data_IF_178372608666
#
_entry.id   IF_178372608666
#
_cell.length_a   1.000
_cell.length_b   1.000
_cell.length_c   1.000
_cell.angle_alpha   90.00
_cell.angle_beta   90.00
_cell.angle_gamma   90.00
#
_symmetry.space_group_name_H-M   'P 1'
#
loop_
_entity.id
_entity.type
_entity.pdbx_description
1 polymer ?
#
# COMPACT_ATOMS: atom_id res chain seq x y z
N UNK A 1 -9.54 -6.51 -25.70
CA UNK A 1 -10.53 -7.06 -24.86
C UNK A 1 -9.76 -7.96 -23.10
N UNK A 2 -9.32 -6.71 -22.41
CA UNK A 2 -8.92 -7.69 -21.36
C UNK A 2 -9.64 -7.81 -20.12
N UNK A 3 -10.07 -8.68 -19.72
CA UNK A 3 -10.87 -9.21 -18.72
C UNK A 3 -10.59 -8.38 -17.32
N UNK A 4 -11.53 -7.88 -16.87
CA UNK A 4 -11.63 -6.78 -15.78
C UNK A 4 -10.99 -7.74 -14.35
N UNK A 5 -11.37 -9.09 -14.81
CA UNK A 5 -11.34 -9.68 -13.33
C UNK A 5 -9.57 -10.13 -12.56
N UNK A 6 -8.44 -9.71 -13.81
CA UNK A 6 -7.46 -10.17 -13.34
C UNK A 6 -6.68 -9.31 -12.77
N UNK A 7 -7.27 -7.17 -12.37
CA UNK A 7 -7.01 -6.72 -11.39
C UNK A 7 -7.26 -6.55 -10.80
N UNK A 8 -7.59 -8.05 -9.66
CA UNK A 8 -7.98 -7.86 -8.40
C UNK A 8 -7.58 -9.05 -7.22
N UNK A 9 -6.73 -9.99 -8.30
CA UNK A 9 -6.34 -10.74 -7.12
C UNK A 9 -4.64 -10.66 -6.69
N UNK A 10 -4.01 -9.78 -6.98
CA UNK A 10 -2.69 -9.75 -6.01
C UNK A 10 -2.81 -8.63 -4.92
N UNK A 11 -4.07 -8.21 -4.18
CA UNK A 11 -4.33 -8.33 -2.99
C UNK A 11 -4.37 -8.82 -1.79
N UNK A 12 -3.66 -10.24 -1.73
CA UNK A 12 -4.24 -11.14 -0.66
C UNK A 12 -2.75 -11.67 0.04
N UNK A 13 -2.09 -11.32 -0.69
CA UNK A 13 -0.56 -11.95 -0.20
C UNK A 13 1.00 -11.44 -0.20
N UNK A 14 0.56 -10.19 0.75
CA UNK A 14 1.75 -9.12 1.13
C UNK A 14 1.72 -8.74 2.53
N UNK A 15 1.53 -10.34 3.38
CA UNK A 15 1.53 -9.35 4.77
C UNK A 15 1.91 -10.47 5.77
N UNK A 16 3.22 -10.70 5.51
CA UNK A 16 4.51 -10.74 6.64
C UNK A 16 5.77 -11.64 5.85
N UNK A 17 7.13 -10.76 5.89
CA UNK A 17 8.37 -11.18 5.95
C UNK A 17 9.39 -11.92 4.93
N UNK A 18 9.07 -11.14 3.43
CA UNK A 18 10.08 -11.23 2.70
C UNK A 18 9.29 -10.02 1.35
N UNK A 19 10.42 -9.00 1.11
CA UNK A 19 9.87 -7.85 0.38
C UNK A 19 10.25 -8.39 -0.88
N UNK A 20 10.73 -9.35 -1.37
CA UNK A 20 11.26 -9.61 -2.52
C UNK A 20 10.12 -10.11 -3.24
N UNK A 21 9.43 -11.13 -3.15
CA UNK A 21 8.13 -11.76 -3.63
C UNK A 21 7.62 -10.68 -4.90
N UNK A 22 7.59 -9.85 -4.33
CA UNK A 22 5.80 -8.97 -5.20
C UNK A 22 6.65 -7.95 -6.48
N UNK A 23 8.19 -8.03 -6.10
CA UNK A 23 9.00 -7.49 -6.98
C UNK A 23 9.25 -8.52 -8.12
N UNK A 24 10.01 -9.46 -7.62
CA UNK A 24 9.95 -10.77 -8.18
C UNK A 24 8.72 -11.04 -9.48
N UNK A 25 7.19 -10.75 -8.78
CA UNK A 25 6.13 -10.90 -9.76
C UNK A 25 6.44 -9.43 -10.70
N UNK A 26 6.45 -8.44 -10.14
CA UNK A 26 6.41 -7.25 -11.45
C UNK A 26 7.25 -7.59 -12.16
N UNK A 27 8.75 -8.10 -12.11
CA UNK A 27 9.59 -7.98 -13.14
C UNK A 27 9.20 -9.30 -14.22
N UNK A 28 8.50 -10.51 -13.81
CA UNK A 28 8.24 -11.63 -14.64
C UNK A 28 6.69 -10.98 -15.83
N UNK A 29 6.12 -10.33 -15.01
CA UNK A 29 4.42 -9.68 -15.35
C UNK A 29 4.89 -8.24 -16.49
N UNK A 30 5.77 -7.66 -16.21
CA UNK A 30 6.21 -6.42 -16.74
C UNK A 30 6.19 -5.85 -18.21
N UNK A 31 6.44 -7.54 -18.77
CA UNK A 31 6.33 -7.53 -20.60
C UNK A 31 5.17 -7.53 -20.48
N UNK A 32 4.45 -7.81 -19.93
CA UNK A 32 3.08 -8.16 -20.58
C UNK A 32 1.78 -6.95 -20.26
N UNK A 33 2.80 -6.07 -20.22
CA UNK A 33 1.77 -4.81 -19.14
C UNK A 33 0.86 -4.62 -18.49
N UNK A 34 1.32 -5.85 -17.59
CA UNK A 34 1.02 -5.77 -15.99
C UNK A 34 1.87 -5.00 -15.12
N UNK A 35 0.97 -4.09 -14.59
CA UNK A 35 1.64 -3.32 -13.31
C UNK A 35 1.50 -4.10 -11.59
N UNK A 36 3.18 -3.82 -10.92
CA UNK A 36 2.73 -4.51 -9.75
C UNK A 36 3.46 -3.48 -8.27
N UNK A 37 2.64 -3.44 -7.49
CA UNK A 37 2.86 -2.47 -6.60
C UNK A 37 2.35 -3.55 -5.42
N UNK A 38 3.04 -2.25 -4.18
CA UNK A 38 2.35 -2.61 -2.45
C UNK A 38 2.41 -1.58 -2.12
N UNK A 39 1.46 -1.40 -1.37
CA UNK A 39 1.22 -0.08 -0.47
C UNK A 39 1.10 -0.38 0.95
N UNK A 40 1.79 0.11 1.49
CA UNK A 40 2.66 -0.30 3.10
C UNK A 40 1.72 0.99 3.70
N UNK A 41 0.73 0.60 4.45
CA UNK A 41 -0.18 1.62 5.24
C UNK A 41 -0.01 1.48 6.87
N UNK A 42 0.15 2.67 7.15
CA UNK A 42 -0.17 2.87 8.38
C UNK A 42 -1.55 2.48 9.42
N UNK A 43 -1.96 3.10 10.64
CA UNK A 43 -3.06 2.99 11.09
C UNK A 43 -4.02 3.64 9.78
N UNK A 44 -4.80 2.87 10.09
CA UNK A 44 -6.24 3.23 9.09
C UNK A 44 -7.12 2.94 10.19
N UNK A 45 -8.62 3.92 10.31
CA UNK A 45 -9.43 4.18 10.53
C UNK A 45 -10.82 2.95 10.13
N UNK A 46 -10.53 1.93 10.83
CA UNK A 46 -11.55 0.86 10.28
C UNK A 46 -11.89 -0.23 11.37
N UNK A 47 -13.32 -1.11 11.20
CA UNK A 47 -13.45 -1.63 12.62
C UNK A 47 -12.35 -2.48 12.96
N UNK A 48 -11.58 -3.13 12.37
CA UNK A 48 -10.11 -3.86 12.31
C UNK A 48 -9.43 -3.13 13.60
N UNK A 49 -9.32 -1.61 13.79
CA UNK A 49 -8.58 -0.97 13.90
C UNK A 49 -8.99 -0.07 15.23
N UNK A 50 -9.84 -0.30 15.53
CA UNK A 50 -11.49 1.09 16.68
C UNK A 50 -10.76 0.91 17.97
N UNK A 51 -9.94 -0.23 18.58
CA UNK A 51 -10.02 -0.15 19.24
C UNK A 51 -8.11 -0.10 19.86
N UNK A 52 -7.78 0.60 18.82
CA UNK A 52 -6.05 0.96 18.63
C UNK A 52 -6.09 2.52 18.99
N UNK A 53 -5.63 3.06 19.82
CA UNK A 53 -5.75 5.04 19.68
C UNK A 53 -4.35 5.16 19.49
N UNK A 54 -4.88 6.19 18.38
CA UNK A 54 -3.54 6.89 17.77
C UNK A 54 -2.61 7.40 18.22
N UNK A 55 -2.86 7.84 19.81
CA UNK A 55 -2.24 8.23 20.80
C UNK A 55 -1.23 7.55 20.92
N UNK A 56 -1.02 6.59 21.15
CA UNK A 56 0.01 5.21 21.14
C UNK A 56 0.65 4.64 20.14
N UNK A 57 0.68 5.83 18.75
CA UNK A 57 1.50 5.11 18.21
C UNK A 57 1.90 7.06 17.62
N UNK A 58 3.48 6.83 17.46
CA UNK A 58 3.86 8.01 16.44
C UNK A 58 3.53 8.50 15.40
N UNK A 59 2.42 8.93 14.85
CA UNK A 59 2.21 9.15 13.75
C UNK A 59 2.31 11.03 13.85
N UNK A 60 3.51 11.31 12.95
CA UNK A 60 3.97 13.03 13.24
C UNK A 60 2.44 13.59 12.36
N UNK A 61 1.81 13.20 11.42
CA UNK A 61 0.83 13.30 11.30
C UNK A 61 -0.90 13.38 12.16
N UNK A 62 -0.69 13.35 13.50
CA UNK A 62 -1.20 13.66 14.91
C UNK A 62 -2.59 12.24 14.78
N UNK A 63 -2.48 11.97 13.46
CA UNK A 63 -4.20 11.20 13.46
C UNK A 63 -4.10 9.39 12.15
N UNK A 64 -5.02 8.86 12.56
CA UNK A 64 -5.28 7.87 12.02
C UNK A 64 -5.16 8.33 10.59
N UNK A 65 -5.12 7.61 9.27
CA UNK A 65 -5.61 7.71 7.91
C UNK A 65 -7.18 7.33 7.82
N UNK A 66 -8.23 7.78 6.74
CA UNK A 66 -9.41 7.57 6.80
C UNK A 66 -9.50 6.65 5.90
N UNK A 67 -10.43 5.42 5.74
CA UNK A 67 -10.02 4.54 4.19
C UNK A 67 -10.55 4.85 3.00
N UNK A 68 -10.66 6.17 2.76
CA UNK A 68 -10.77 6.85 1.65
C UNK A 68 -9.23 7.48 1.14
N UNK A 69 -8.16 7.79 2.00
CA UNK A 69 -7.21 7.63 1.62
C UNK A 69 -6.29 6.72 1.44
N UNK A 70 -6.59 5.91 1.76
CA UNK A 70 -6.07 4.45 1.18
C UNK A 70 -6.71 4.17 0.01
N UNK A 71 -8.06 4.39 -0.52
CA UNK A 71 -8.46 4.31 -1.57
C UNK A 71 -8.01 5.24 -2.81
N UNK A 72 -7.72 6.14 -2.64
CA UNK A 72 -7.07 7.23 -3.75
C UNK A 72 -5.79 7.31 -3.97
N UNK A 73 -5.05 6.22 -3.17
CA UNK A 73 -3.73 5.43 -3.26
C UNK A 73 -3.90 4.29 -4.15
N UNK A 74 -4.60 3.17 -3.72
CA UNK A 74 -5.05 2.47 -4.53
C UNK A 74 -5.72 2.80 -6.10
N UNK A 75 -6.65 3.82 -6.56
CA UNK A 75 -6.98 4.48 -7.67
C UNK A 75 -5.85 5.03 -8.26
N UNK A 76 -4.91 5.69 -7.80
CA UNK A 76 -3.77 6.55 -8.45
C UNK A 76 -2.83 4.83 -8.96
N UNK A 77 -2.69 4.18 -8.23
CA UNK A 77 -1.91 2.80 -8.69
C UNK A 77 -2.41 2.21 -9.59
N UNK A 78 -3.74 2.12 -10.08
CA UNK A 78 -4.73 1.69 -10.92
C UNK A 78 -5.06 2.46 -12.32
N UNK A 79 -4.67 3.87 -12.14
CA UNK A 79 -4.84 4.70 -12.90
C UNK A 79 -3.30 4.84 -14.58
N UNK A 80 -3.70 5.45 -15.09
CA UNK A 80 -2.64 5.42 -16.16
C UNK A 80 -1.76 6.52 -15.74
N UNK A 81 -1.81 7.54 -14.54
CA UNK A 81 -1.28 8.49 -14.33
C UNK A 81 0.18 8.02 -13.11
N UNK A 82 -0.21 6.04 -12.92
CA UNK A 82 1.04 5.37 -12.05
C UNK A 82 1.97 4.51 -13.31
N UNK A 83 1.41 4.85 -14.78
CA UNK A 83 2.13 3.87 -16.41
C UNK A 83 3.11 3.82 -16.33
N UNK A 84 3.99 4.47 -15.20
CA UNK A 84 5.84 3.85 -15.54
C UNK A 84 5.99 3.66 -13.63
N UNK A 85 5.33 3.43 -13.02
CA UNK A 85 5.31 2.76 -11.35
C UNK A 85 5.25 1.32 -11.24
N UNK A 86 5.55 0.34 -11.49
CA UNK A 86 5.88 -1.20 -11.20
C UNK A 86 7.07 -1.55 -10.49
N UNK A 87 6.93 -2.52 -9.63
CA UNK A 87 8.01 -2.94 -8.31
C UNK A 87 8.07 -1.86 -7.77
N UNK A 88 7.08 -0.87 -7.24
CA UNK A 88 7.54 0.19 -6.29
C UNK A 88 6.92 -0.50 -4.79
N UNK A 89 7.35 0.42 -3.85
CA UNK A 89 6.88 0.43 -2.61
C UNK A 89 6.27 2.00 -1.93
N UNK A 90 4.77 1.95 -1.92
CA UNK A 90 4.19 2.98 -1.80
C UNK A 90 3.82 3.28 -0.23
N UNK A 91 4.66 4.12 0.36
CA UNK A 91 3.69 3.95 2.28
C UNK A 91 3.01 5.10 2.39
N UNK A 92 2.19 4.81 2.76
CA UNK A 92 0.60 5.73 3.35
C UNK A 92 0.62 5.63 5.30
N UNK A 93 1.39 6.11 5.34
CA UNK A 93 1.79 5.80 6.83
C UNK A 93 1.84 6.97 8.07
N UNK A 94 1.28 8.19 7.68
CA UNK A 94 1.40 9.39 8.74
C UNK A 94 2.48 10.33 8.88
N UNK A 95 3.65 9.68 8.26
CA UNK A 95 5.03 9.84 8.64
C UNK A 95 5.24 8.64 9.90
N UNK A 96 4.68 7.86 10.42
CA UNK A 96 4.68 6.95 11.47
C UNK A 96 5.89 5.61 11.10
N UNK A 97 7.10 5.57 9.69
CA UNK A 97 8.10 5.19 9.37
C UNK A 97 9.28 6.18 9.29
N UNK A 98 8.89 7.15 9.23
CA UNK A 98 9.72 8.02 8.98
C UNK A 98 10.84 8.65 10.64
N UNK A 99 9.73 8.63 11.76
CA UNK A 99 11.05 8.84 13.04
C UNK A 99 11.95 7.59 14.00
N UNK A 100 12.91 8.22 14.58
CA UNK A 100 13.76 7.62 15.12
C UNK A 100 12.88 7.75 16.36
N UNK A 101 12.55 5.73 17.09
CA UNK A 101 11.85 6.58 18.08
C UNK A 101 12.73 6.89 19.38
N UNK A 102 12.03 8.21 19.91
CA UNK A 102 11.90 9.27 21.06
C UNK A 102 11.99 8.23 22.26
N UNK A 103 12.91 7.56 22.94
CA UNK A 103 12.83 7.06 24.29
C UNK A 103 12.63 8.32 25.21
#
# INVERSE_FOLDING_TARGET
>A
MIDRKFTFDLMRTVLKRRMSTWQSVALEVAHIGIRVNSIHRGLIDTNMTRNVQPEMLQIPMGRSAKPDEVAKMMLFLASDEASYSTGAEFVIAGGSTMGVPRH
#
